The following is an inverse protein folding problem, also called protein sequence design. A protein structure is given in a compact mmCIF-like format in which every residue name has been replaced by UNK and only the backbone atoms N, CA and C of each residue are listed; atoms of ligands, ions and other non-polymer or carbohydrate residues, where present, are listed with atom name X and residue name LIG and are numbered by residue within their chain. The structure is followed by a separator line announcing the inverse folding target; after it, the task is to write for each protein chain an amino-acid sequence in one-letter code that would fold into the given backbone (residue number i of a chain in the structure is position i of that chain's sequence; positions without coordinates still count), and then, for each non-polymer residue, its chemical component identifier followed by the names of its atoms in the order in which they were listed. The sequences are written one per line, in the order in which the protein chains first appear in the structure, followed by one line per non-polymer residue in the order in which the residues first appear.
data_IF_737198762895
#
_entry.id   IF_737198762895
#
_cell.length_a   1.000
_cell.length_b   1.000
_cell.length_c   1.000
_cell.angle_alpha   90.00
_cell.angle_beta   90.00
_cell.angle_gamma   90.00
#
_symmetry.space_group_name_H-M   'P 1'
#
loop_
_entity.id
_entity.type
_entity.pdbx_description
1 polymer ?
#
# COMPACT_ATOMS: atom_id res chain seq x y z
N UNK A 1 -5.53 -2.05 -11.39
CA UNK A 1 -3.97 -2.94 -12.14
C UNK A 1 -3.59 -2.26 -13.33
N UNK A 2 -4.35 -0.82 -13.41
CA UNK A 2 -3.97 -0.23 -15.20
C UNK A 2 -4.46 -1.40 -15.93
N UNK A 3 -5.57 -2.46 -15.99
CA UNK A 3 -5.96 -3.59 -17.41
C UNK A 3 -7.34 -2.61 -18.06
N UNK A 4 -8.32 -1.82 -16.95
CA UNK A 4 -9.51 -0.97 -17.05
C UNK A 4 -8.78 0.03 -18.73
N UNK A 5 -10.12 -0.18 -19.80
CA UNK A 5 -9.14 0.93 -20.75
C UNK A 5 -9.68 2.48 -20.50
N UNK A 6 -8.95 2.98 -20.88
CA UNK A 6 -9.01 4.78 -20.32
C UNK A 6 -10.42 5.25 -21.19
N UNK A 7 -10.97 6.33 -20.14
CA UNK A 7 -12.17 7.57 -20.12
C UNK A 7 -12.21 7.66 -21.96
N UNK A 8 -13.04 7.06 -22.64
CA UNK A 8 -13.54 7.21 -24.30
C UNK A 8 -12.58 6.06 -24.43
N UNK A 9 -12.11 5.70 -24.32
CA UNK A 9 -11.36 4.09 -25.20
C UNK A 9 -12.53 3.26 -25.90
N UNK A 10 -12.56 3.21 -26.89
CA UNK A 10 -13.48 2.56 -28.71
C UNK A 10 -14.09 1.28 -27.65
N UNK A 11 -12.52 0.06 -27.10
CA UNK A 11 -13.33 -0.61 -26.92
C UNK A 11 -13.09 -0.82 -25.39
N UNK A 12 -14.18 -1.21 -24.80
CA UNK A 12 -14.06 -1.47 -22.98
C UNK A 12 -13.65 -2.56 -22.71
N UNK A 13 -12.97 -3.83 -23.36
CA UNK A 13 -12.30 -5.09 -23.15
C UNK A 13 -11.16 -4.62 -22.52
N UNK A 14 -10.42 -4.87 -21.27
CA UNK A 14 -9.82 -4.69 -20.74
C UNK A 14 -8.31 -5.24 -21.08
N UNK A 15 -7.33 -4.95 -20.53
CA UNK A 15 -5.98 -5.62 -21.19
C UNK A 15 -5.14 -6.49 -20.14
N UNK A 16 -5.45 -7.31 -19.42
CA UNK A 16 -5.44 -8.80 -18.46
C UNK A 16 -3.70 -9.12 -18.58
N UNK A 17 -3.67 -9.03 -17.66
CA UNK A 17 -1.72 -9.52 -17.37
C UNK A 17 -1.86 -10.82 -17.85
N UNK A 18 -0.71 -10.88 -18.44
CA UNK A 18 -0.09 -12.24 -18.77
C UNK A 18 -0.26 -12.88 -17.47
N UNK A 19 0.86 -13.33 -16.56
CA UNK A 19 1.78 -13.84 -15.58
C UNK A 19 2.29 -12.41 -14.61
N UNK A 20 2.13 -13.14 -13.17
CA UNK A 20 3.32 -12.01 -12.28
C UNK A 20 4.27 -12.93 -11.48
N UNK A 21 5.22 -12.73 -11.25
CA UNK A 21 6.59 -12.81 -9.79
C UNK A 21 6.37 -11.99 -8.66
N UNK A 22 6.32 -12.60 -7.84
CA UNK A 22 6.09 -11.44 -6.15
C UNK A 22 7.68 -12.18 -5.92
N UNK A 23 8.75 -11.64 -5.23
CA UNK A 23 9.67 -12.36 -4.06
C UNK A 23 9.82 -11.26 -3.11
N UNK A 24 9.97 -11.58 -1.86
CA UNK A 24 9.99 -10.63 -0.94
C UNK A 24 9.65 -11.84 0.60
N UNK A 25 10.45 -11.17 1.62
CA UNK A 25 10.16 -11.74 2.66
C UNK A 25 10.43 -10.82 4.30
N UNK A 26 9.86 -10.96 5.51
CA UNK A 26 10.50 -10.18 6.68
C UNK A 26 11.89 -10.84 6.79
N UNK A 27 13.15 -9.88 6.74
CA UNK A 27 14.38 -10.00 6.76
C UNK A 27 14.78 -9.61 7.97
N UNK A 28 14.72 -8.41 8.73
CA UNK A 28 14.96 -8.05 9.30
C UNK A 28 14.15 -8.21 10.81
N UNK A 29 13.56 -8.25 10.90
CA UNK A 29 12.69 -8.56 12.46
C UNK A 29 12.09 -10.24 12.76
N UNK A 30 13.37 -10.80 13.06
CA UNK A 30 12.82 -12.25 13.03
C UNK A 30 13.74 -12.35 13.94
N UNK A 31 13.56 -13.37 15.21
CA UNK A 31 13.95 -13.83 15.94
C UNK A 31 15.50 -13.91 16.23
N UNK A 32 15.88 -14.89 15.34
CA UNK A 32 17.44 -15.06 15.18
C UNK A 32 18.44 -13.69 14.81
N UNK A 33 17.16 -12.76 14.64
CA UNK A 33 18.21 -11.03 14.42
C UNK A 33 18.35 -10.13 15.24
N UNK A 34 17.88 -10.86 16.66
CA UNK A 34 17.36 -9.90 17.84
C UNK A 34 18.81 -9.67 18.45
N UNK A 35 19.10 -8.45 18.92
CA UNK A 35 20.03 -8.58 19.49
C UNK A 35 20.41 -9.21 21.01
N UNK A 36 22.16 -9.84 21.02
CA UNK A 36 22.28 -10.46 22.10
C UNK A 36 22.18 -10.30 23.25
N UNK A 37 22.55 -8.94 23.32
CA UNK A 37 22.31 -7.98 24.31
C UNK A 37 21.05 -7.60 25.04
N UNK A 38 19.58 -7.67 24.34
CA UNK A 38 18.72 -7.82 24.60
C UNK A 38 17.47 -8.89 25.51
N UNK A 39 19.02 -10.22 25.02
CA UNK A 39 18.77 -11.29 26.23
C UNK A 39 16.88 -11.97 25.18
N UNK A 40 16.30 -12.35 26.75
CA UNK A 40 15.26 -12.74 26.60
C UNK A 40 13.96 -11.93 27.01
N UNK A 41 14.39 -10.10 26.66
CA UNK A 41 13.35 -9.29 26.75
C UNK A 41 12.29 -9.63 25.94
N UNK A 42 10.68 -9.59 26.28
CA UNK A 42 9.75 -9.52 25.47
C UNK A 42 9.20 -8.18 25.24
N UNK A 43 9.45 -7.48 25.96
CA UNK A 43 9.11 -5.88 25.88
C UNK A 43 10.51 -4.51 26.25
N UNK A 44 10.06 -3.63 25.73
CA UNK A 44 10.90 -2.52 25.30
C UNK A 44 11.55 -2.03 26.96
N UNK A 45 10.18 -1.96 27.62
CA UNK A 45 10.41 -1.15 28.94
C UNK A 45 10.90 -2.16 29.56
N UNK A 46 11.05 -3.42 29.80
CA UNK A 46 12.15 -4.03 30.46
C UNK A 46 13.31 -4.71 29.81
N UNK A 47 13.56 -4.04 28.80
CA UNK A 47 14.86 -5.16 27.94
C UNK A 47 16.31 -3.91 28.24
N UNK A 48 17.14 -4.90 28.68
CA UNK A 48 18.69 -3.76 29.38
C UNK A 48 19.30 -3.60 27.86
N UNK A 49 18.80 -3.26 26.98
CA UNK A 49 19.25 -3.01 25.77
C UNK A 49 18.98 -2.28 25.14
N UNK A 50 17.15 -1.73 25.64
CA UNK A 50 16.54 -0.98 25.10
C UNK A 50 17.32 0.82 24.45
N UNK A 51 18.34 1.31 25.71
CA UNK A 51 18.92 2.21 25.56
C UNK A 51 19.57 2.51 24.23
N UNK A 52 20.15 1.30 24.01
CA UNK A 52 21.41 1.13 22.45
C UNK A 52 20.14 0.40 21.55
N UNK A 53 18.94 0.50 21.45
CA UNK A 53 18.11 -0.29 20.60
C UNK A 53 17.49 0.80 19.60
N UNK A 54 17.75 0.87 18.37
CA UNK A 54 16.88 2.21 17.21
C UNK A 54 15.36 1.76 16.96
N UNK A 55 14.77 0.22 17.81
CA UNK A 55 13.74 -0.18 17.84
C UNK A 55 12.97 0.23 18.89
N UNK A 56 13.39 0.64 20.12
CA UNK A 56 12.60 0.78 21.04
C UNK A 56 11.63 1.09 21.06
N UNK A 57 10.22 1.10 21.34
CA UNK A 57 9.10 2.01 21.37
C UNK A 57 8.90 2.84 22.61
N UNK A 58 9.48 2.90 23.56
CA UNK A 58 10.03 4.11 24.56
C UNK A 58 10.81 5.38 23.46
N UNK A 59 11.90 5.31 22.78
CA UNK A 59 12.09 6.55 22.19
C UNK A 59 11.21 6.59 21.27
N UNK A 60 11.13 5.70 20.64
CA UNK A 60 9.52 5.98 19.57
C UNK A 60 8.72 6.68 20.05
N UNK A 61 7.70 6.44 21.05
CA UNK A 61 6.50 7.61 21.24
C UNK A 61 6.75 8.25 21.88
N UNK A 62 7.47 7.74 23.36
CA UNK A 62 7.38 8.60 24.60
C UNK A 62 8.78 9.68 24.21
N UNK A 63 9.78 9.53 23.95
CA UNK A 63 11.35 10.77 23.71
C UNK A 63 11.02 11.52 22.76
N UNK A 64 10.80 10.35 21.36
CA UNK A 64 11.01 11.28 20.40
C UNK A 64 9.54 12.08 19.44
N UNK A 65 8.55 11.69 19.95
CA UNK A 65 6.98 12.62 20.29
C UNK A 65 6.18 12.85 21.37
N UNK A 66 6.00 12.15 22.37
CA UNK A 66 4.93 12.75 23.28
C UNK A 66 6.06 13.89 24.57
N UNK A 67 7.06 13.64 24.45
CA UNK A 67 7.76 14.58 25.30
C UNK A 67 8.27 15.79 24.44
N UNK A 68 8.39 15.75 22.97
CA UNK A 68 8.06 17.05 22.30
C UNK A 68 6.27 17.66 22.16
N UNK A 69 5.40 17.18 22.90
CA UNK A 69 4.46 17.54 22.94
C UNK A 69 3.64 17.23 21.91
N UNK A 70 4.23 16.05 20.93
CA UNK A 70 3.12 15.56 19.81
C UNK A 70 2.02 14.26 20.65
N UNK A 71 0.66 14.94 20.66
CA UNK A 71 -0.09 14.20 21.54
C UNK A 71 -1.15 13.24 20.28
N UNK A 72 -0.70 13.67 18.98
CA UNK A 72 -1.45 12.74 17.74
C UNK A 72 -0.66 11.74 17.31
N UNK A 73 -0.48 11.29 15.77
CA UNK A 73 0.35 10.22 15.46
C UNK A 73 1.70 10.28 15.79
N UNK A 74 2.52 9.50 15.91
CA UNK A 74 1.71 7.84 16.25
C UNK A 74 1.41 8.00 17.93
N UNK A 75 1.21 8.95 18.47
CA UNK A 75 1.56 8.55 19.90
C UNK A 75 -0.42 7.88 20.19
N UNK A 76 -1.49 8.28 19.81
CA UNK A 76 -2.61 8.45 19.52
C UNK A 76 -3.23 7.33 19.16
N UNK A 77 -2.38 6.35 18.67
CA UNK A 77 -2.47 5.10 18.05
C UNK A 77 -2.26 4.14 19.06
N UNK A 78 -1.24 4.34 20.06
CA UNK A 78 -1.02 3.51 20.89
C UNK A 78 -2.41 4.06 22.16
N UNK A 79 -2.19 5.01 22.46
CA UNK A 79 -3.26 5.33 23.31
C UNK A 79 -4.38 6.35 22.75
N UNK A 80 -5.76 6.10 22.33
CA UNK A 80 -6.39 7.27 21.57
C UNK A 80 -6.87 8.45 22.86
N UNK A 81 -7.07 8.23 24.22
CA UNK A 81 -7.67 9.25 25.42
C UNK A 81 -6.27 9.93 25.16
N UNK A 82 -4.91 9.99 25.03
CA UNK A 82 -4.00 10.40 25.70
C UNK A 82 -3.62 12.03 25.11
N UNK A 83 -4.58 12.80 24.29
CA UNK A 83 -4.99 14.37 23.94
C UNK A 83 -5.27 14.64 25.34
N UNK A 84 -6.38 14.11 25.57
CA UNK A 84 -7.66 14.32 26.68
C UNK A 84 -6.75 14.71 27.87
N UNK A 85 -5.56 13.15 28.36
CA UNK A 85 -4.94 12.99 29.29
C UNK A 85 -4.08 14.16 29.68
N UNK A 86 -3.35 14.21 28.14
CA UNK A 86 -2.23 15.55 28.38
C UNK A 86 -2.53 17.07 28.53
N UNK A 87 -4.48 17.20 28.09
CA UNK A 87 -4.58 18.30 28.22
C UNK A 87 -5.32 18.62 29.50
N UNK A 88 -5.78 17.82 29.84
CA UNK A 88 -6.95 17.77 31.56
C UNK A 88 -5.60 17.76 32.94
N UNK A 89 -4.60 16.56 32.57
CA UNK A 89 -4.13 15.95 33.75
C UNK A 89 -2.65 16.82 33.65
N UNK A 90 -2.19 16.78 32.25
CA UNK A 90 -0.67 17.36 31.97
C UNK A 90 0.36 16.25 31.57
N UNK A 91 1.91 16.67 30.67
CA UNK A 91 2.37 16.21 30.48
C UNK A 91 2.88 14.79 31.36
N UNK A 92 3.07 14.32 32.39
CA UNK A 92 3.64 13.83 33.26
C UNK A 92 2.54 12.68 33.09
N UNK A 93 0.77 12.81 33.58
CA UNK A 93 0.19 11.83 33.38
C UNK A 93 0.04 11.27 32.39
N UNK A 94 0.58 11.92 31.01
CA UNK A 94 -0.10 11.45 29.95
C UNK A 94 1.24 10.55 29.57
N UNK A 95 2.27 11.02 30.19
CA UNK A 95 3.25 9.97 29.98
C UNK A 95 3.54 8.91 30.76
N UNK A 96 2.88 8.56 31.83
CA UNK A 96 2.75 7.45 32.62
C UNK A 96 1.80 6.64 32.25
N UNK A 97 0.57 7.17 31.48
CA UNK A 97 -0.28 6.24 30.64
C UNK A 97 0.38 5.92 29.46
N UNK A 98 1.31 6.37 28.64
CA UNK A 98 1.69 5.56 27.78
C UNK A 98 2.78 4.90 27.82
N UNK A 99 3.05 4.50 28.89
CA UNK A 99 4.04 3.84 29.54
C UNK A 99 3.52 2.37 29.70
N UNK A 100 2.48 3.08 30.81
CA UNK A 100 1.16 1.25 31.02
C UNK A 100 0.96 0.88 29.78
N UNK A 101 0.33 2.00 28.62
CA UNK A 101 -0.22 1.26 27.34
C UNK A 101 0.94 0.16 26.64
N UNK A 102 2.39 0.69 26.37
CA UNK A 102 3.47 0.15 25.85
C UNK A 102 3.88 -0.96 27.09
N UNK A 103 3.87 -0.81 28.34
CA UNK A 103 4.24 -2.32 29.14
C UNK A 103 3.02 -3.44 29.29
N UNK A 104 2.29 -3.40 27.98
CA UNK A 104 1.52 -4.70 27.58
C UNK A 104 2.19 -4.92 27.18
N UNK A 105 1.82 -6.91 27.28
CA UNK A 105 2.81 -7.87 26.74
C UNK A 105 1.74 -9.23 26.91
N UNK A 106 2.20 -9.77 25.94
CA UNK A 106 1.83 -11.52 26.31
C UNK A 106 2.45 -12.28 26.46
N UNK A 107 2.28 -13.52 26.79
CA UNK A 107 2.92 -15.09 26.61
C UNK A 107 2.68 -15.80 26.08
N UNK A 108 3.18 -17.11 26.30
CA UNK A 108 2.76 -17.77 25.34
C UNK A 108 1.65 -19.01 26.13
N UNK A 109 1.26 -18.57 26.76
CA UNK A 109 0.23 -19.01 27.74
C UNK A 109 -1.14 -17.82 27.66
N UNK A 110 -0.80 -16.51 26.99
CA UNK A 110 -1.96 -15.94 26.58
C UNK A 110 -2.78 -16.51 25.04
N UNK A 111 -4.21 -16.31 24.73
CA UNK A 111 -5.17 -17.10 23.62
C UNK A 111 -4.43 -16.34 22.84
N UNK A 112 -4.46 -17.03 21.63
CA UNK A 112 -4.08 -16.19 20.20
C UNK A 112 -4.79 -15.25 19.69
N UNK A 113 -6.76 -15.30 20.21
CA UNK A 113 -7.88 -14.64 20.02
C UNK A 113 -7.49 -13.12 20.43
N UNK A 114 -6.82 -13.34 21.70
CA UNK A 114 -6.62 -11.82 22.60
C UNK A 114 -5.38 -10.89 22.12
N UNK A 115 -4.27 -12.06 21.49
CA UNK A 115 -3.30 -11.08 21.17
C UNK A 115 -3.62 -10.78 19.75
N UNK A 116 -4.25 -11.47 19.02
CA UNK A 116 -5.04 -10.67 17.60
C UNK A 116 -5.89 -9.70 17.61
N UNK A 117 -6.65 -9.50 18.73
CA UNK A 117 -7.85 -8.98 19.07
C UNK A 117 -7.28 -7.19 18.80
N UNK A 118 -5.56 -6.85 19.27
CA UNK A 118 -5.26 -5.46 19.37
C UNK A 118 -3.45 -5.93 19.19
N UNK A 119 -2.88 -4.96 18.63
CA UNK A 119 -1.65 -4.29 18.83
C UNK A 119 -0.94 -4.21 19.72
N UNK A 120 0.35 -4.63 20.49
CA UNK A 120 1.03 -4.55 21.38
C UNK A 120 2.22 -3.60 20.94
N UNK A 121 2.17 -2.23 20.92
CA UNK A 121 2.51 -1.44 20.50
C UNK A 121 4.60 -1.37 21.56
N UNK A 122 4.40 -1.76 22.77
CA UNK A 122 5.66 -1.88 23.40
C UNK A 122 6.65 -3.11 23.34
N UNK A 123 5.66 -4.25 22.54
CA UNK A 123 6.26 -5.50 22.58
C UNK A 123 7.65 -5.30 21.44
N UNK A 124 8.55 -6.05 21.89
CA UNK A 124 9.82 -6.32 21.12
C UNK A 124 9.91 -6.57 19.61
N UNK A 125 10.12 -5.75 18.91
CA UNK A 125 10.10 -5.95 17.27
C UNK A 125 10.12 -7.74 16.57
N UNK A 126 11.23 -8.41 17.64
CA UNK A 126 11.89 -9.25 17.28
C UNK A 126 11.24 -10.64 17.59
N UNK A 127 10.50 -10.16 18.45
CA UNK A 127 9.63 -11.49 19.38
C UNK A 127 7.98 -11.30 19.22
N UNK A 128 7.80 -10.48 18.34
CA UNK A 128 6.03 -10.19 17.78
C UNK A 128 6.19 -10.86 16.79
N UNK A 129 5.33 -11.14 16.24
CA UNK A 129 4.14 -12.19 15.66
C UNK A 129 4.50 -12.02 13.57
N UNK A 130 4.84 -10.61 14.15
CA UNK A 130 4.32 -9.88 12.35
C UNK A 130 4.84 -10.79 11.30
N UNK A 131 4.63 -10.71 10.55
CA UNK A 131 4.83 -11.31 9.11
C UNK A 131 5.14 -10.74 8.38
N UNK A 132 4.89 -9.59 8.32
CA UNK A 132 5.02 -8.28 6.64
C UNK A 132 6.22 -8.65 6.72
N UNK A 133 6.42 -8.19 5.30
CA UNK A 133 7.80 -8.05 4.15
C UNK A 133 7.84 -6.67 4.31
N UNK A 134 9.52 -6.53 4.75
CA UNK A 134 10.06 -5.57 4.92
C UNK A 134 10.66 -4.92 3.49
N UNK A 135 11.08 -5.78 2.54
CA UNK A 135 10.90 -5.59 1.32
C UNK A 135 10.31 -7.07 0.79
N UNK A 136 9.71 -6.16 -0.76
CA UNK A 136 9.10 -7.25 -1.91
C UNK A 136 8.99 -6.73 -3.19
N UNK A 137 8.66 -7.19 -4.10
CA UNK A 137 9.46 -7.19 -5.57
C UNK A 137 8.08 -7.50 -6.14
N UNK A 138 7.09 -7.26 -6.76
CA UNK A 138 6.01 -7.89 -7.49
C UNK A 138 6.24 -7.29 -8.86
N UNK A 139 6.56 -8.47 -10.03
CA UNK A 139 6.54 -8.00 -11.35
C UNK A 139 5.51 -8.44 -12.21
N UNK A 140 4.85 -7.79 -12.74
CA UNK A 140 3.60 -8.09 -13.42
C UNK A 140 3.83 -7.95 -15.25
N UNK A 141 3.56 -8.80 -15.57
CA UNK A 141 3.53 -8.85 -17.13
C UNK A 141 2.23 -8.64 -18.00
N UNK A 142 1.99 -7.94 -19.12
CA UNK A 142 1.25 -8.18 -20.33
C UNK A 142 1.78 -8.52 -21.37
N UNK A 143 1.23 -9.46 -22.02
CA UNK A 143 1.91 -9.80 -23.64
C UNK A 143 0.37 -8.45 -24.29
N UNK A 144 1.03 -8.85 -25.80
CA UNK A 144 0.15 -7.86 -26.82
C UNK A 144 -1.54 -8.40 -26.86
N UNK A 145 -2.18 -7.87 -26.77
CA UNK A 145 -3.43 -8.27 -26.63
C UNK A 145 -4.22 -7.21 -27.64
N UNK A 146 -4.19 -7.70 -29.44
CA UNK A 146 -4.67 -6.86 -30.40
C UNK A 146 -6.14 -6.80 -30.01
N UNK A 147 -6.73 -5.97 -30.86
CA UNK A 147 -8.77 -6.21 -30.31
C UNK A 147 -9.24 -6.21 -31.94
N UNK A 148 -8.13 -4.84 -32.49
CA UNK A 148 -8.53 -4.33 -34.32
C UNK A 148 -7.34 -5.22 -34.83
N UNK A 149 -7.47 -4.59 -36.06
CA UNK A 149 -6.90 -5.17 -36.96
C UNK A 149 -6.58 -3.82 -38.06
N UNK A 150 -5.36 -3.45 -38.35
CA UNK A 150 -4.85 -2.21 -39.89
C UNK A 150 -5.73 -3.12 -40.81
N UNK A 151 -5.58 -1.67 -42.00
CA UNK A 151 -6.29 -1.93 -42.94
C UNK A 151 -5.38 -3.01 -43.92
N UNK A 152 -3.90 -3.63 -43.47
CA UNK A 152 -3.35 -4.76 -44.29
C UNK A 152 -3.91 -5.91 -43.56
N UNK A 153 -4.44 -6.18 -42.69
CA UNK A 153 -5.00 -7.21 -41.63
C UNK A 153 -4.30 -7.35 -40.33
N UNK A 154 -3.16 -6.58 -40.18
CA UNK A 154 -2.35 -6.54 -39.48
C UNK A 154 -2.46 -6.72 -38.17
N UNK A 155 -1.93 -7.13 -36.88
CA UNK A 155 -2.41 -6.66 -35.55
C UNK A 155 -2.18 -5.57 -35.23
N UNK A 156 -3.58 -4.69 -34.55
CA UNK A 156 -3.35 -2.98 -34.14
C UNK A 156 -2.66 -2.94 -32.37
N UNK A 157 -1.95 -2.74 -31.99
CA UNK A 157 -1.07 -2.68 -30.56
C UNK A 157 -1.39 -1.26 -30.08
N UNK A 158 -1.68 -0.43 -31.08
CA UNK A 158 -2.15 1.07 -30.37
C UNK A 158 -2.72 1.09 -28.99
N UNK A 159 -2.19 1.63 -27.65
CA UNK A 159 -2.93 1.14 -26.41
C UNK A 159 -3.07 -0.33 -26.38
N UNK A 160 -2.35 -1.52 -26.76
CA UNK A 160 -2.89 -3.02 -26.53
C UNK A 160 -1.67 -3.68 -26.40
N UNK A 161 -0.17 -2.88 -26.65
CA UNK A 161 1.08 -3.48 -26.46
C UNK A 161 1.63 -3.75 -25.41
N UNK A 162 2.29 -5.32 -25.40
CA UNK A 162 3.24 -5.69 -24.26
C UNK A 162 3.99 -4.66 -23.35
N UNK A 163 3.65 -4.73 -21.83
CA UNK A 163 4.31 -3.69 -20.84
C UNK A 163 4.68 -4.48 -19.57
N UNK A 164 5.60 -3.97 -18.77
CA UNK A 164 5.80 -4.36 -17.55
C UNK A 164 5.22 -3.54 -16.46
N UNK A 165 4.93 -3.99 -15.33
CA UNK A 165 5.14 -2.94 -14.18
C UNK A 165 5.80 -4.32 -12.96
N UNK A 166 6.42 -3.11 -12.45
CA UNK A 166 7.23 -3.57 -10.84
C UNK A 166 6.84 -2.39 -10.27
N UNK A 167 6.45 -3.35 -8.76
CA UNK A 167 6.30 -2.67 -7.58
C UNK A 167 7.82 -2.88 -6.30
N UNK A 168 7.81 -2.05 -6.11
CA UNK A 168 8.96 -2.46 -4.77
C UNK A 168 8.27 -1.48 -3.25
N UNK A 169 8.01 -2.69 -2.42
CA UNK A 169 7.50 -2.20 -0.96
C UNK A 169 8.82 -2.33 -0.30
N UNK A 170 9.21 -0.80 0.55
CA UNK A 170 10.56 -0.99 1.36
C UNK A 170 10.44 -0.71 2.42
N UNK A 171 10.12 -1.35 4.01
CA UNK A 171 10.32 -0.53 4.99
C UNK A 171 11.13 0.36 5.66
N UNK A 172 12.45 -0.07 5.38
CA UNK A 172 13.48 1.11 5.53
C UNK A 172 14.15 2.21 4.17
N UNK A 173 13.13 3.19 4.36
CA UNK A 173 13.51 3.90 3.18
C UNK A 173 13.64 5.60 4.05
N UNK A 174 14.11 6.44 3.89
CA UNK A 174 13.95 8.06 4.25
C UNK A 174 12.38 8.36 3.52
N UNK A 175 11.55 8.00 2.45
CA UNK A 175 10.49 8.53 1.77
C UNK A 175 9.31 7.42 2.22
N UNK A 176 9.29 7.90 3.80
CA UNK A 176 8.09 7.00 4.29
C UNK A 176 6.81 7.38 3.97
N UNK A 177 6.02 6.60 3.74
CA UNK A 177 4.00 7.28 3.18
C UNK A 177 4.63 8.05 2.04
N UNK A 178 5.51 8.12 1.10
CA UNK A 178 5.98 8.50 -0.23
C UNK A 178 5.54 7.88 -1.26
N UNK A 179 5.41 7.83 -2.73
CA UNK A 179 5.15 7.06 -3.65
C UNK A 179 6.00 7.49 -4.37
N UNK A 180 6.94 7.01 -5.22
CA UNK A 180 8.17 7.50 -6.13
C UNK A 180 8.09 6.16 -7.26
N UNK A 181 8.10 6.93 -8.45
CA UNK A 181 8.28 5.54 -9.60
C UNK A 181 8.93 6.39 -11.08
N UNK A 182 8.78 5.68 -11.81
CA UNK A 182 9.15 5.48 -13.09
C UNK A 182 8.00 5.12 -14.21
N UNK A 183 8.35 5.66 -15.44
CA UNK A 183 7.16 5.23 -16.42
C UNK A 183 8.27 5.50 -17.54
N UNK A 184 8.30 4.87 -18.64
CA UNK A 184 9.12 4.75 -19.94
C UNK A 184 8.54 4.46 -20.61
N UNK A 185 8.57 5.56 -22.03
CA UNK A 185 7.61 4.87 -22.84
C UNK A 185 9.15 5.43 -24.06
N UNK A 186 8.19 5.06 -25.29
CA UNK A 186 9.19 5.26 -26.67
C UNK A 186 9.55 7.08 -27.13
N UNK A 187 8.75 7.93 -26.61
CA UNK A 187 8.84 9.62 -26.55
C UNK A 187 9.22 9.94 -25.67
N UNK A 188 9.58 9.53 -24.35
CA UNK A 188 9.82 10.17 -23.10
C UNK A 188 9.74 9.19 -22.14
N UNK A 189 10.35 9.90 -21.17
CA UNK A 189 9.91 9.17 -19.61
C UNK A 189 9.03 9.95 -18.70
N UNK A 190 8.29 9.71 -17.67
CA UNK A 190 7.70 10.31 -16.42
C UNK A 190 8.51 9.98 -15.22
N UNK A 191 9.25 10.68 -14.14
CA UNK A 191 9.54 10.67 -12.85
C UNK A 191 8.78 11.52 -11.96
N UNK A 192 8.12 10.44 -11.04
CA UNK A 192 7.28 11.14 -9.79
C UNK A 192 8.18 10.53 -8.20
N UNK A 193 7.80 11.67 -7.34
CA UNK A 193 8.46 11.11 -6.08
C UNK A 193 6.72 11.85 -4.99
N UNK A 194 5.80 11.89 -4.91
CA UNK A 194 4.85 12.24 -4.19
C UNK A 194 4.61 13.94 -3.84
N UNK A 195 5.96 14.59 -4.45
CA UNK A 195 5.90 16.11 -4.40
C UNK A 195 5.92 16.54 -6.31
N UNK A 196 6.55 15.58 -6.80
CA UNK A 196 7.33 16.57 -7.89
C UNK A 196 7.26 15.58 -8.92
N UNK A 197 6.44 15.43 -10.55
CA UNK A 197 5.92 14.93 -11.89
C UNK A 197 6.96 15.29 -12.48
N UNK A 198 7.78 14.99 -12.79
CA UNK A 198 8.71 15.44 -14.06
C UNK A 198 8.13 15.04 -15.25
N UNK A 199 8.39 15.27 -17.02
CA UNK A 199 8.10 14.65 -18.09
C UNK A 199 8.73 14.88 -18.64
N UNK A 200 9.22 13.87 -19.23
CA UNK A 200 10.93 14.60 -20.31
C UNK A 200 10.37 14.00 -21.76
N UNK A 201 10.70 14.74 -22.76
CA UNK A 201 10.32 14.48 -24.19
C UNK A 201 12.00 14.32 -24.91
N UNK A 202 11.81 12.82 -25.26
CA UNK A 202 13.56 12.20 -25.99
C UNK A 202 13.21 13.27 -27.04
N UNK A 203 12.54 13.65 -28.21
CA UNK A 203 12.55 14.18 -29.54
C UNK A 203 13.06 15.68 -29.38
N UNK A 204 12.70 16.98 -28.09
CA UNK A 204 13.32 17.83 -27.45
C UNK A 204 14.33 18.29 -26.79
N UNK A 205 14.61 17.40 -26.15
CA UNK A 205 15.47 17.06 -25.09
C UNK A 205 14.82 17.99 -24.11
N UNK A 206 13.45 18.17 -24.10
CA UNK A 206 12.86 19.28 -22.74
C UNK A 206 12.36 18.74 -21.68
N UNK A 207 12.79 18.98 -20.59
CA UNK A 207 11.65 18.52 -19.43
C UNK A 207 10.70 19.47 -18.80
N UNK A 208 9.58 18.79 -18.31
CA UNK A 208 8.32 19.67 -18.08
C UNK A 208 8.18 19.66 -16.62
N UNK A 209 8.30 20.41 -15.78
CA UNK A 209 8.19 19.86 -14.09
C UNK A 209 6.41 20.32 -13.60
N UNK A 210 6.03 19.52 -13.28
CA UNK A 210 4.80 19.63 -12.31
C UNK A 210 4.56 19.63 -10.68
N UNK A 211 4.44 20.60 -10.10
CA UNK A 211 4.03 20.43 -8.67
C UNK A 211 3.04 20.41 -8.31
N UNK A 212 2.18 19.72 -8.25
CA UNK A 212 0.84 19.64 -7.67
C UNK A 212 0.93 19.95 -6.40
N UNK A 213 -0.60 20.57 -6.27
CA UNK A 213 -0.73 21.21 -4.66
C UNK A 213 -0.70 19.98 -3.59
N UNK A 214 0.06 19.99 -2.45
CA UNK A 214 0.25 18.99 -1.36
C UNK A 214 -0.57 19.85 -0.54
N UNK A 215 -2.14 19.07 -0.83
CA UNK A 215 -3.16 18.75 0.87
C UNK A 215 -2.59 18.80 2.05
N UNK A 216 -2.63 19.17 3.19
CA UNK A 216 -2.46 18.42 4.53
C UNK A 216 -2.46 17.72 4.93
N UNK A 217 -1.76 16.67 5.58
CA UNK A 217 -2.56 15.17 6.16
C UNK A 217 -2.10 14.37 5.52
N UNK A 218 -2.39 13.47 6.38
CA UNK A 218 -1.29 11.81 6.29
C UNK A 218 -1.25 11.15 4.68
N UNK A 219 -2.47 11.89 4.00
CA UNK A 219 -2.45 10.85 2.39
C UNK A 219 -2.10 12.10 1.58
N UNK A 220 -1.44 13.16 1.59
CA UNK A 220 -1.53 14.23 0.32
C UNK A 220 -2.32 14.82 -0.20
N UNK A 221 -3.45 14.54 0.06
CA UNK A 221 -4.79 15.07 -0.80
C UNK A 221 -5.62 14.40 -1.69
N UNK A 222 -4.83 13.05 -1.49
CA UNK A 222 -5.72 11.90 -2.35
C UNK A 222 -7.20 11.69 -1.91
N UNK A 223 -7.26 11.38 -0.66
CA UNK A 223 -9.09 11.25 0.17
C UNK A 223 -9.88 12.15 -0.14
N UNK A 224 -9.48 13.61 -0.21
CA UNK A 224 -10.24 14.91 -0.92
C UNK A 224 -10.34 14.42 -2.53
N UNK A 225 -10.15 14.41 -3.10
CA UNK A 225 -9.58 14.07 -4.67
C UNK A 225 -10.33 12.94 -4.80
N UNK A 226 -10.46 11.81 -4.40
CA UNK A 226 -11.31 10.36 -4.49
C UNK A 226 -12.70 10.84 -3.73
N UNK A 227 -12.95 11.45 -2.69
CA UNK A 227 -14.21 12.21 -2.21
C UNK A 227 -15.08 12.68 -3.40
N UNK A 228 -14.61 14.12 -3.92
CA UNK A 228 -14.94 15.11 -5.04
C UNK A 228 -15.48 14.02 -6.34
N UNK A 229 -14.15 13.50 -6.43
CA UNK A 229 -14.75 12.68 -7.94
C UNK A 229 -16.44 11.69 -7.56
N UNK A 230 -15.63 10.99 -6.11
CA UNK A 230 -17.36 10.06 -5.96
C UNK A 230 -18.90 11.12 -5.97
N UNK A 231 -18.13 12.26 -5.43
CA UNK A 231 -19.45 12.95 -5.56
C UNK A 231 -19.97 13.76 -6.79
N UNK A 232 -19.02 13.95 -7.70
CA UNK A 232 -19.69 14.15 -8.52
C UNK A 232 -20.42 13.17 -9.80
N UNK A 233 -19.18 11.40 -9.89
CA UNK A 233 -20.28 10.48 -10.43
C UNK A 233 -21.39 10.57 -9.81
N UNK A 234 -21.91 10.44 -8.74
CA UNK A 234 -23.17 10.78 -7.66
C UNK A 234 -24.17 11.55 -8.17
N UNK A 235 -23.52 12.79 -8.37
CA UNK A 235 -24.91 14.11 -8.55
C UNK A 235 -24.91 13.27 -10.22
N UNK A 236 -23.97 13.14 -11.49
CA UNK A 236 -24.45 13.03 -13.21
C UNK A 236 -25.12 12.25 -12.98
N UNK A 237 -25.15 10.79 -11.74
CA UNK A 237 -26.23 9.52 -12.23
C UNK A 237 -27.42 10.21 -11.59
N UNK A 238 -27.70 11.33 -10.14
CA UNK A 238 -28.56 11.65 -9.74
C UNK A 238 -29.35 12.45 -10.93
N UNK A 239 -29.12 13.59 -11.47
CA UNK A 239 -29.21 14.45 -12.44
C UNK A 239 -30.01 13.71 -13.56
N UNK A 240 -29.65 12.54 -13.93
CA UNK A 240 -30.14 11.73 -15.34
C UNK A 240 -28.83 12.39 -16.14
N UNK A 241 -27.60 12.97 -16.07
CA UNK A 241 -26.86 13.26 -17.27
C UNK A 241 -26.24 11.77 -17.53
N UNK A 242 -25.69 11.00 -16.74
CA UNK A 242 -25.13 9.78 -16.78
C UNK A 242 -25.92 8.63 -16.40
N UNK A 243 -25.55 7.60 -17.00
CA UNK A 243 -25.34 5.98 -16.06
C UNK A 243 -24.48 6.10 -14.98
N UNK A 244 -24.98 5.13 -13.93
CA UNK A 244 -23.79 4.75 -13.26
C UNK A 244 -22.53 4.00 -13.60
N UNK A 245 -22.76 3.34 -14.79
CA UNK A 245 -21.24 2.70 -15.20
C UNK A 245 -20.56 3.45 -16.08
N UNK A 246 -21.09 4.79 -17.11
CA UNK A 246 -20.23 5.98 -17.16
C UNK A 246 -20.21 6.52 -16.58
N UNK A 247 -20.51 6.86 -15.47
CA UNK A 247 -20.21 8.38 -14.55
C UNK A 247 -18.81 7.49 -13.57
N UNK A 248 -18.79 6.17 -13.24
CA UNK A 248 -17.91 5.69 -12.90
C UNK A 248 -16.07 5.65 -13.39
N UNK A 249 -16.81 5.58 -15.12
CA UNK A 249 -15.71 5.21 -15.90
C UNK A 249 -14.85 6.65 -15.84
N UNK A 250 -15.80 7.80 -16.11
CA UNK A 250 -15.31 9.02 -16.15
C UNK A 250 -14.96 9.79 -14.90
N UNK A 251 -15.45 9.54 -13.57
CA UNK A 251 -15.02 10.40 -12.61
C UNK A 251 -14.00 9.48 -11.92
N UNK A 252 -14.17 8.12 -11.20
CA UNK A 252 -13.54 7.39 -10.79
C UNK A 252 -11.93 6.58 -11.53
N UNK A 253 -12.49 6.40 -12.78
CA UNK A 253 -11.33 6.19 -13.58
C UNK A 253 -11.47 4.34 -13.34
N UNK A 254 -11.91 3.72 -12.97
CA UNK A 254 -11.95 2.59 -13.13
C UNK A 254 -13.49 2.29 -12.44
N UNK A 255 -13.94 0.61 -12.53
CA UNK A 255 -15.17 0.21 -12.42
C UNK A 255 -15.11 -1.08 -11.68
N UNK A 256 -16.04 -1.48 -10.79
CA UNK A 256 -15.96 -2.66 -9.71
C UNK A 256 -15.32 -3.66 -9.87
N UNK A 257 -15.12 -4.19 -11.50
CA UNK A 257 -14.11 -5.39 -11.34
C UNK A 257 -13.04 -5.00 -11.97
N UNK A 258 -12.27 -4.04 -12.29
CA UNK A 258 -10.71 -3.11 -11.88
C UNK A 258 -10.41 -3.28 -10.59
N UNK A 259 -11.29 -2.73 -9.79
CA UNK A 259 -11.41 -2.88 -8.09
C UNK A 259 -10.93 -4.08 -7.61
N UNK A 260 -12.20 -5.22 -7.89
CA UNK A 260 -11.88 -6.56 -8.15
C UNK A 260 -10.36 -7.30 -8.18
N UNK A 261 -10.54 -7.06 -9.55
CA UNK A 261 -9.09 -7.39 -10.01
C UNK A 261 -8.09 -7.13 -9.36
N UNK A 262 -7.62 -5.60 -8.73
CA UNK A 262 -6.40 -5.38 -8.07
C UNK A 262 -6.59 -5.98 -6.85
N UNK A 263 -7.61 -6.13 -6.29
CA UNK A 263 -7.68 -7.10 -4.88
C UNK A 263 -7.05 -8.54 -5.07
N UNK A 264 -7.33 -9.26 -6.63
CA UNK A 264 -6.96 -10.67 -6.37
C UNK A 264 -5.56 -10.30 -6.92
N UNK A 265 -5.41 -9.85 -7.34
CA UNK A 265 -4.27 -9.97 -7.72
C UNK A 265 -2.77 -9.74 -6.51
N UNK A 266 -3.58 -8.91 -5.25
CA UNK A 266 -2.45 -8.84 -4.06
C UNK A 266 -2.49 -10.68 -3.75
N UNK A 267 -3.81 -11.40 -4.11
CA UNK A 267 -3.94 -12.76 -3.34
C UNK A 267 -2.57 -13.65 -4.05
N UNK A 268 -2.87 -13.44 -5.48
CA UNK A 268 -2.00 -13.75 -6.73
C UNK A 268 -0.48 -13.64 -6.35
N UNK A 269 -0.52 -12.47 -5.98
CA UNK A 269 1.39 -12.16 -5.83
C UNK A 269 1.82 -12.46 -4.38
N UNK A 270 0.64 -13.17 -3.49
CA UNK A 270 1.03 -13.72 -2.59
C UNK A 270 1.34 -15.42 -2.43
N UNK A 271 0.25 -15.93 -3.25
CA UNK A 271 0.61 -17.11 -3.95
C UNK A 271 1.95 -17.45 -4.77
N UNK A 272 2.28 -16.74 -5.62
CA UNK A 272 3.51 -16.46 -6.28
C UNK A 272 4.79 -16.37 -5.35
N UNK A 273 4.69 -15.82 -4.27
CA UNK A 273 5.60 -15.17 -3.54
C UNK A 273 6.19 -16.63 -2.36
N UNK A 274 4.92 -16.67 -1.76
CA UNK A 274 4.96 -18.59 -0.65
C UNK A 274 5.25 -19.14 -1.10
N UNK A 275 4.48 -19.73 -2.47
CA UNK A 275 4.86 -21.08 -3.32
C UNK A 275 6.33 -20.83 -3.94
N UNK A 276 6.78 -19.55 -4.43
CA UNK A 276 8.05 -19.77 -5.25
C UNK A 276 7.98 -19.95 -6.91
N UNK A 277 6.66 -19.27 -7.46
CA UNK A 277 6.61 -19.61 -8.23
C UNK A 277 5.95 -18.23 -9.59
N UNK A 278 6.30 -18.92 -10.59
CA UNK A 278 5.61 -17.88 -11.83
C UNK A 278 3.97 -17.49 -11.89
N UNK A 279 2.84 -16.96 -11.27
CA UNK A 279 1.76 -16.81 -11.33
C UNK A 279 1.24 -16.88 -12.76
N UNK A 280 0.19 -18.17 -13.74
CA UNK A 280 -0.06 -17.27 -14.50
C UNK A 280 -1.22 -16.97 -14.08
N UNK A 281 -1.90 -15.43 -14.36
CA UNK A 281 -3.05 -15.00 -14.20
C UNK A 281 -4.12 -15.17 -14.76
N UNK A 282 -4.62 -15.98 -15.94
CA UNK A 282 -5.76 -16.33 -16.29
C UNK A 282 -5.78 -18.09 -16.18
N UNK A 283 -4.93 -18.52 -15.84
CA UNK A 283 -5.38 -19.88 -15.09
C UNK A 283 -5.53 -19.55 -13.49
N UNK A 284 -4.74 -18.57 -12.68
CA UNK A 284 -5.38 -18.32 -11.30
C UNK A 284 -6.47 -18.24 -11.29
N UNK A 285 -6.47 -17.06 -11.86
CA UNK A 285 -8.25 -16.18 -11.81
C UNK A 285 -9.30 -17.36 -12.31
N UNK A 286 -9.26 -18.06 -13.31
CA UNK A 286 -10.35 -19.41 -13.61
C UNK A 286 -10.44 -20.15 -11.88
N UNK A 287 -9.53 -20.57 -11.71
CA UNK A 287 -9.37 -21.31 -10.02
C UNK A 287 -9.86 -20.49 -9.32
N UNK A 288 -9.38 -19.47 -8.75
CA UNK A 288 -9.64 -19.20 -7.87
C UNK A 288 -10.50 -18.10 -7.61
N UNK A 289 -10.99 -17.78 -8.90
CA UNK A 289 -12.60 -16.04 -8.32
C UNK A 289 -13.63 -16.79 -9.03
N UNK A 290 -13.52 -17.55 -10.76
CA UNK A 290 -14.36 -18.26 -11.68
C UNK A 290 -15.04 -19.06 -11.22
N UNK A 291 -14.12 -20.42 -10.78
CA UNK A 291 -15.27 -21.13 -10.22
C UNK A 291 -15.69 -21.25 -8.99
N UNK A 292 -15.24 -20.42 -7.92
CA UNK A 292 -15.48 -20.14 -7.01
C UNK A 292 -17.44 -19.79 -7.03
N UNK A 293 -17.20 -18.94 -8.29
CA UNK A 293 -18.72 -17.46 -8.33
C UNK A 293 -19.60 -18.73 -8.96
N UNK A 294 -19.67 -20.00 -9.30
CA UNK A 294 -20.02 -21.22 -10.07
C UNK A 294 -20.59 -22.06 -8.92
N UNK A 295 -19.81 -22.48 -7.82
CA UNK A 295 -19.83 -23.44 -7.06
C UNK A 295 -20.85 -22.76 -5.93
N UNK A 296 -21.18 -21.28 -5.77
CA UNK A 296 -22.18 -20.80 -4.81
C UNK A 296 -23.46 -20.49 -5.48
N UNK A 297 -24.28 -21.17 -6.80
CA UNK A 297 -25.24 -21.15 -7.42
C UNK A 297 -25.83 -22.51 -6.82
#
# INVERSE_FOLDING_TARGET
MLCSPAPGAKSKKPHLPSFLTSTGSRKLFRKARKPKAAGKATNCLNCVHEGDCDYSAKKIYLERHLESGNTDWPVKIVDPEIEDIYKTNGKEAAANRLLQALAEDYTSETPASDVEARPWFGRCVWEADNDVCDDQYVTIDWDDDPIDKDSDGSPLLQGRAAKTAQFHMVAFTEKICERRGRIYGTHGEIEYDSTCIKVHNFATGHTVTHNPHIASGGHGGGDEGLARQFLLAVDAVNSGTMSAADAQGEFLGCDLDEAFRSHAMVFAAEEARTKRQVVDWKKWWNVNVEMQLLQGK
#
